data_IF_153116111621
#
_entry.id   IF_153116111621
#
_cell.length_a   1.000
_cell.length_b   1.000
_cell.length_c   1.000
_cell.angle_alpha   90.00
_cell.angle_beta   90.00
_cell.angle_gamma   90.00
#
_symmetry.space_group_name_H-M   'P 1'
#
loop_
_entity.id
_entity.type
_entity.pdbx_description
1 polymer ?
#
# COMPACT_ATOMS: atom_id res chain seq x y z
N UNK A 1 -12.99 10.74 -8.97
CA UNK A 1 -11.30 11.45 -9.77
C UNK A 1 -10.70 10.63 -9.97
N UNK A 2 -9.67 10.31 -11.17
CA UNK A 2 -8.76 9.97 -11.31
C UNK A 2 -7.49 10.69 -11.82
N UNK A 3 -6.50 9.51 -11.59
CA UNK A 3 -5.03 10.00 -11.87
C UNK A 3 -4.94 9.84 -13.16
N UNK A 4 -4.37 10.76 -13.88
CA UNK A 4 -4.38 10.81 -14.98
C UNK A 4 -2.72 10.76 -15.63
N UNK A 5 -1.94 11.16 -15.32
CA UNK A 5 -0.16 10.82 -15.25
C UNK A 5 0.07 9.52 -15.76
N UNK A 6 0.93 9.14 -16.97
CA UNK A 6 0.93 7.62 -17.41
C UNK A 6 2.01 7.32 -16.74
N UNK A 7 2.84 7.34 -15.83
CA UNK A 7 3.64 6.72 -15.20
C UNK A 7 2.68 6.36 -13.83
N UNK A 8 2.15 6.95 -13.17
CA UNK A 8 1.10 6.67 -12.34
C UNK A 8 0.20 5.45 -12.68
N UNK A 9 -0.25 5.67 -13.90
CA UNK A 9 -1.45 4.69 -14.40
C UNK A 9 -0.49 3.37 -14.51
N UNK A 10 0.73 3.20 -15.03
CA UNK A 10 1.21 1.88 -15.37
C UNK A 10 1.81 1.45 -14.02
N UNK A 11 2.90 2.35 -13.41
CA UNK A 11 3.22 1.43 -12.15
C UNK A 11 2.45 0.84 -10.89
N UNK A 12 0.86 1.55 -11.12
CA UNK A 12 -0.32 1.00 -10.39
C UNK A 12 -0.72 -0.32 -11.32
N UNK A 13 -1.06 -0.51 -12.43
CA UNK A 13 -1.22 -1.19 -13.14
C UNK A 13 -0.47 -2.74 -12.54
N UNK A 14 0.96 -2.42 -12.95
CA UNK A 14 2.18 -3.82 -12.69
C UNK A 14 1.97 -3.90 -11.03
N UNK A 15 1.56 -3.19 -10.20
CA UNK A 15 1.66 -3.63 -8.90
C UNK A 15 0.29 -3.92 -8.46
N UNK A 16 -0.91 -3.92 -8.67
CA UNK A 16 -2.36 -4.31 -8.88
C UNK A 16 -2.26 -5.66 -9.43
N UNK A 17 -1.54 -5.91 -10.66
CA UNK A 17 -1.28 -7.56 -11.33
C UNK A 17 -0.70 -8.30 -10.66
N UNK A 18 0.90 -7.68 -9.91
CA UNK A 18 1.44 -8.56 -8.98
C UNK A 18 0.94 -9.17 -7.88
N UNK A 19 0.14 -7.96 -7.04
CA UNK A 19 -1.23 -8.47 -6.50
C UNK A 19 -2.31 -9.24 -5.94
N UNK A 20 -2.69 -9.77 -7.95
CA UNK A 20 -3.32 -10.99 -8.43
C UNK A 20 -5.14 -10.17 -8.39
N UNK A 21 -5.13 -8.99 -8.39
CA UNK A 21 -6.33 -8.07 -8.26
C UNK A 21 -7.07 -8.10 -7.23
N UNK A 22 -6.96 -9.06 -6.16
CA UNK A 22 -7.97 -9.02 -4.57
C UNK A 22 -7.60 -9.10 -3.56
N UNK A 23 -7.06 -7.70 -3.01
CA UNK A 23 -6.49 -7.43 -1.62
C UNK A 23 -7.30 -6.04 -1.10
N UNK A 24 -6.78 -6.36 0.36
CA UNK A 24 -7.55 -4.95 1.27
C UNK A 24 -6.47 -4.06 0.67
N UNK A 25 -6.94 -2.85 0.59
CA UNK A 25 -5.91 -1.74 0.17
C UNK A 25 -5.65 -0.47 1.47
N UNK A 26 -5.24 -0.72 2.14
CA UNK A 26 -4.67 0.26 3.43
C UNK A 26 -3.35 1.56 3.02
N UNK A 27 -4.29 2.32 4.17
CA UNK A 27 -3.15 3.96 3.98
C UNK A 27 -2.51 4.01 5.41
N UNK A 28 -1.22 3.83 5.86
CA UNK A 28 -1.22 3.89 6.72
C UNK A 28 -0.77 5.40 6.92
N UNK A 29 -0.62 6.83 7.71
CA UNK A 29 0.53 7.95 7.51
C UNK A 29 0.87 7.64 8.72
N UNK A 30 2.40 8.02 8.73
CA UNK A 30 3.45 8.02 9.87
C UNK A 30 4.21 9.04 9.96
N UNK A 31 4.44 9.71 8.87
CA UNK A 31 4.70 11.28 9.02
C UNK A 31 4.40 12.41 9.83
N UNK A 32 5.31 13.39 10.85
CA UNK A 32 4.91 14.06 11.38
C UNK A 32 4.23 13.26 12.80
N UNK A 33 4.93 14.44 13.84
CA UNK A 33 4.80 13.61 15.36
C UNK A 33 3.66 13.31 15.68
N UNK A 34 2.53 14.10 15.07
CA UNK A 34 0.98 13.70 15.68
C UNK A 34 0.53 12.28 15.07
N UNK A 35 0.59 12.01 14.09
CA UNK A 35 0.49 10.64 13.36
C UNK A 35 1.78 9.49 13.72
N UNK A 36 2.48 10.00 14.35
CA UNK A 36 3.62 9.15 14.92
C UNK A 36 3.03 8.75 15.65
N UNK A 37 2.72 9.47 16.80
CA UNK A 37 1.83 8.92 18.33
C UNK A 37 0.43 8.14 17.31
N UNK A 38 -0.15 8.45 16.45
CA UNK A 38 -1.26 7.93 16.36
C UNK A 38 -1.12 6.33 15.87
N UNK A 39 -0.20 5.98 15.10
CA UNK A 39 0.60 4.43 14.79
C UNK A 39 -0.06 3.53 15.62
N UNK A 40 -0.18 3.17 16.54
CA UNK A 40 -0.98 2.13 17.54
C UNK A 40 -2.95 2.17 17.33
N UNK A 41 -2.97 3.39 17.24
CA UNK A 41 -4.64 3.76 17.38
C UNK A 41 -4.90 2.91 16.04
N UNK A 42 -4.47 3.77 15.28
CA UNK A 42 -4.66 3.42 13.73
C UNK A 42 -4.77 1.97 12.97
N UNK A 43 -3.49 1.19 13.45
CA UNK A 43 -3.51 -0.23 13.73
C UNK A 43 -4.27 -0.76 14.30
N UNK A 44 -4.98 -0.51 15.43
CA UNK A 44 -5.42 -1.10 15.87
C UNK A 44 -7.32 -0.74 15.35
N UNK A 45 -7.06 -0.24 14.78
CA UNK A 45 -8.18 0.47 13.96
C UNK A 45 -8.43 -0.63 12.34
N UNK A 46 -7.15 -0.92 12.21
CA UNK A 46 -7.15 -1.66 10.27
C UNK A 46 -7.01 -3.30 11.41
N UNK A 47 -6.92 -3.66 12.76
CA UNK A 47 -6.66 -5.08 12.69
C UNK A 47 -8.31 -5.47 12.97
N UNK A 48 -9.42 -4.19 13.36
CA UNK A 48 -10.37 -4.75 13.30
C UNK A 48 -11.28 -5.37 12.06
N UNK A 49 -10.66 -4.74 11.28
CA UNK A 49 -11.32 -4.72 9.94
C UNK A 49 -10.48 -5.73 9.00
N UNK A 50 -9.32 -6.39 9.41
CA UNK A 50 -8.51 -7.24 8.55
C UNK A 50 -8.79 -8.57 9.50
N UNK A 51 -8.97 -9.37 8.87
CA UNK A 51 -9.01 -10.94 10.01
C UNK A 51 -7.81 -11.72 10.10
N UNK A 52 -7.69 -11.66 11.19
CA UNK A 52 -6.56 -12.45 11.94
C UNK A 52 -6.19 -13.53 11.37
N UNK A 53 -5.07 -13.26 11.18
CA UNK A 53 -4.34 -14.94 9.90
C UNK A 53 -3.17 -15.57 10.68
N UNK A 54 -2.68 -16.31 11.55
CA UNK A 54 -1.29 -16.96 12.12
C UNK A 54 -0.96 -17.85 10.90
N UNK A 55 0.42 -17.34 10.19
CA UNK A 55 1.34 -18.16 9.06
C UNK A 55 2.12 -18.12 10.19
N UNK A 56 2.99 -19.41 10.22
CA UNK A 56 4.15 -20.07 10.52
C UNK A 56 5.35 -19.25 10.06
N UNK A 57 5.24 -19.13 8.81
CA UNK A 57 6.47 -18.20 8.04
C UNK A 57 5.79 -16.69 8.05
N UNK A 58 6.88 -16.01 7.28
CA UNK A 58 6.82 -14.69 6.55
C UNK A 58 6.79 -15.45 5.02
N UNK A 59 5.36 -15.62 4.41
CA UNK A 59 5.26 -16.02 3.23
C UNK A 59 5.90 -14.65 2.22
N UNK A 60 6.35 -15.01 0.94
CA UNK A 60 6.24 -14.35 -0.28
C UNK A 60 4.82 -13.85 -0.81
N UNK A 61 5.04 -12.50 -1.56
CA UNK A 61 4.61 -12.40 -2.70
C UNK A 61 3.48 -13.26 -3.41
N UNK A 62 3.92 -14.26 -4.19
CA UNK A 62 3.13 -15.15 -4.62
C UNK A 62 2.45 -16.32 -3.74
N UNK A 63 2.88 -16.36 -2.90
CA UNK A 63 2.12 -17.55 -1.87
C UNK A 63 1.03 -16.90 -1.35
N UNK A 64 1.07 -15.59 -1.04
CA UNK A 64 0.14 -15.14 -0.27
C UNK A 64 -0.88 -14.88 -1.58
N UNK A 65 -0.73 -14.13 -2.55
CA UNK A 65 -1.45 -14.33 -3.74
C UNK A 65 -2.26 -15.48 -3.88
N UNK A 66 -1.64 -16.65 -3.87
CA UNK A 66 -2.45 -17.76 -4.11
C UNK A 66 -3.26 -18.40 -2.74
N UNK A 67 -3.19 -17.79 -1.56
CA UNK A 67 -3.77 -18.26 -0.19
C UNK A 67 -4.81 -17.17 -0.29
N UNK A 68 -5.16 -16.24 -0.74
CA UNK A 68 -5.65 -15.21 -0.90
C UNK A 68 -6.89 -15.33 -1.97
N UNK A 69 -6.17 -16.19 -3.16
CA UNK A 69 -7.68 -17.08 -4.28
C UNK A 69 -8.14 -18.23 -3.46
N UNK A 70 -7.83 -18.76 -3.11
CA UNK A 70 -8.08 -19.30 -2.05
C UNK A 70 -9.09 -19.19 -1.26
N UNK A 71 -9.12 -17.95 -0.55
CA UNK A 71 -9.67 -17.80 1.08
C UNK A 71 -9.21 -18.33 1.93
N UNK A 72 -7.79 -18.60 2.07
CA UNK A 72 -6.92 -19.38 3.47
C UNK A 72 -6.18 -17.65 3.43
N UNK A 73 -5.91 -16.61 3.03
CA UNK A 73 -5.28 -15.47 3.73
C UNK A 73 -5.90 -14.16 3.03
N UNK A 74 -6.32 -13.37 3.94
CA UNK A 74 -6.20 -11.72 3.52
C UNK A 74 -5.19 -11.35 2.63
N UNK A 75 -4.72 -11.03 1.42
CA UNK A 75 -3.58 -9.51 1.15
C UNK A 75 -4.07 -8.84 1.38
N UNK A 76 -3.02 -7.96 1.52
CA UNK A 76 -3.26 -6.88 2.12
C UNK A 76 -2.16 -5.94 1.62
N UNK A 77 -2.51 -4.74 0.72
CA UNK A 77 -1.84 -3.69 0.36
C UNK A 77 -1.48 -2.44 1.44
N UNK A 78 -0.26 -2.32 1.93
CA UNK A 78 -0.14 -1.16 3.00
C UNK A 78 0.46 -0.09 2.05
N UNK A 79 -0.17 1.18 1.43
CA UNK A 79 0.05 2.47 1.72
C UNK A 79 0.92 3.19 2.75
N UNK A 80 2.37 3.79 2.54
CA UNK A 80 2.77 4.21 4.11
C UNK A 80 4.24 4.88 3.40
N UNK A 81 4.15 6.13 3.92
CA UNK A 81 5.03 7.26 4.21
C UNK A 81 6.10 6.72 5.04
N UNK A 82 6.43 5.98 5.78
CA UNK A 82 7.71 5.03 6.44
C UNK A 82 8.61 4.76 5.60
N UNK A 83 10.10 5.20 5.76
CA UNK A 83 11.01 5.07 4.49
C UNK A 83 11.55 3.26 5.02
N UNK A 84 11.82 2.89 6.01
CA UNK A 84 11.87 1.53 6.24
C UNK A 84 10.60 0.76 7.53
N UNK A 85 9.36 0.78 6.76
CA UNK A 85 8.28 0.17 7.47
C UNK A 85 8.77 -1.34 8.64
N UNK A 86 9.32 -2.14 7.38
CA UNK A 86 9.78 -3.36 8.14
C UNK A 86 10.36 -3.30 9.53
N UNK A 87 11.48 -2.30 9.29
CA UNK A 87 12.16 -2.02 10.16
C UNK A 87 11.69 -1.68 12.01
N UNK A 88 10.69 -0.85 11.74
CA UNK A 88 10.26 -0.11 12.21
C UNK A 88 8.71 -0.80 13.20
N UNK A 89 9.96 -0.92 14.57
CA UNK A 89 8.52 -1.95 15.31
C UNK A 89 7.21 -1.06 15.53
N UNK A 90 7.04 -0.21 15.43
CA UNK A 90 5.60 0.75 15.35
C UNK A 90 5.12 -0.44 14.77
N UNK A 91 4.90 -0.81 13.57
CA UNK A 91 4.23 -1.82 12.33
C UNK A 91 4.31 -3.38 12.61
N UNK A 92 5.44 -3.43 14.04
CA UNK A 92 5.22 -5.14 13.99
C UNK A 92 4.11 -5.92 14.34
N UNK A 93 3.27 -5.57 14.76
CA UNK A 93 1.50 -5.57 15.23
C UNK A 93 0.69 -5.92 14.26
N UNK A 94 1.17 -5.00 12.83
CA UNK A 94 0.13 -5.44 11.69
C UNK A 94 1.13 -6.52 10.35
N UNK A 95 2.30 -6.79 11.18
CA UNK A 95 3.01 -7.72 10.21
C UNK A 95 2.36 -9.07 11.09
N UNK A 96 2.53 -8.85 12.22
CA UNK A 96 2.51 -10.20 13.12
C UNK A 96 0.86 -10.40 12.91
N UNK A 97 0.07 -9.90 12.50
CA UNK A 97 -1.96 -9.94 12.80
C UNK A 97 -2.48 -10.51 11.21
N UNK A 98 -1.36 -9.87 10.47
CA UNK A 98 -1.78 -10.07 8.81
C UNK A 98 -0.53 -10.41 7.50
N UNK A 99 0.53 -11.50 7.99
CA UNK A 99 1.28 -11.61 7.30
C UNK A 99 1.63 -11.22 6.05
N UNK A 100 0.92 -11.81 5.17
CA UNK A 100 0.62 -10.93 4.21
C UNK A 100 0.07 -9.53 3.76
N UNK A 101 0.72 -8.86 4.46
CA UNK A 101 0.80 -7.51 4.00
C UNK A 101 2.07 -7.31 3.06
N UNK A 102 1.44 -6.10 2.04
CA UNK A 102 2.92 -5.81 1.10
C UNK A 102 2.57 -4.44 1.25
N UNK A 103 3.89 -3.89 0.79
CA UNK A 103 3.89 -2.53 0.27
C UNK A 103 4.50 -1.96 -0.96
N UNK A 104 4.33 -1.19 -1.07
CA UNK A 104 5.41 -0.90 -2.65
C UNK A 104 5.99 -1.21 -3.05
N UNK A 105 7.31 -0.78 -1.59
CA UNK A 105 8.80 -1.50 -2.02
C UNK A 105 8.87 -2.99 -1.74
N UNK A 106 8.18 -3.53 -1.48
CA UNK A 106 8.35 -5.09 -0.99
C UNK A 106 8.12 -5.96 -2.49
N UNK A 107 6.58 -5.07 -3.81
CA UNK A 107 6.54 -5.39 -4.86
C UNK A 107 7.70 -5.16 -6.00
N UNK A 108 8.47 -3.77 -5.68
CA UNK A 108 9.06 -3.17 -6.62
C UNK A 108 10.22 -2.51 -5.58
N UNK A 109 11.34 -3.71 -5.53
CA UNK A 109 12.55 -2.91 -4.46
C UNK A 109 12.98 -2.03 -5.14
N UNK A 110 13.53 -1.06 -4.30
CA UNK A 110 14.16 0.37 -4.80
C UNK A 110 15.41 0.19 -6.36
N UNK A 111 15.89 -0.99 -6.35
CA UNK A 111 16.67 -1.01 -7.47
C UNK A 111 15.75 -1.63 -9.06
N UNK A 112 14.61 -1.98 -8.72
CA UNK A 112 13.76 -2.47 -9.57
C UNK A 112 13.88 -1.76 -10.78
N UNK A 113 13.99 -2.87 -12.41
CA UNK A 113 14.32 -2.30 -13.37
C UNK A 113 13.00 -1.32 -13.77
N UNK A 114 11.70 -1.69 -13.58
CA UNK A 114 10.56 -0.91 -13.75
C UNK A 114 10.49 0.59 -12.94
N UNK A 115 11.43 0.84 -12.38
CA UNK A 115 11.46 2.13 -11.93
C UNK A 115 11.78 3.12 -13.32
N UNK A 116 12.16 2.55 -14.00
CA UNK A 116 12.49 3.39 -15.46
C UNK A 116 11.13 4.01 -15.67
N UNK A 117 10.03 3.73 -15.89
CA UNK A 117 8.97 3.71 -16.23
C UNK A 117 8.33 5.24 -15.48
N UNK A 118 8.85 5.74 -14.22
CA UNK A 118 8.87 7.35 -13.33
C UNK A 118 10.08 7.91 -13.66
N UNK A 119 11.33 7.30 -13.90
CA UNK A 119 12.58 8.14 -13.82
C UNK A 119 12.48 9.13 -15.21
N UNK A 120 11.89 8.29 -16.35
CA UNK A 120 12.12 9.65 -17.41
C UNK A 120 11.43 10.80 -17.34
N UNK A 121 10.75 10.83 -16.14
CA UNK A 121 9.79 12.21 -15.98
C UNK A 121 10.74 13.01 -14.84
N UNK A 122 11.23 13.84 -15.81
CA UNK A 122 12.55 14.59 -14.60
C UNK A 122 12.15 16.27 -15.05
N UNK A 123 12.22 17.04 -13.97
CA UNK A 123 12.16 18.55 -14.24
C UNK A 123 13.62 18.93 -13.59
N UNK A 124 13.66 20.21 -14.62
CA UNK A 124 15.47 20.87 -14.31
C UNK A 124 16.30 19.96 -13.74
N UNK A 125 16.18 18.91 -14.67
CA UNK A 125 17.56 17.41 -14.32
C UNK A 125 17.06 16.22 -12.81
N UNK A 126 16.21 16.48 -12.46
CA UNK A 126 16.24 15.65 -10.72
C UNK A 126 14.64 15.12 -11.74
N UNK A 127 15.06 13.43 -10.76
CA UNK A 127 13.74 12.58 -11.35
C UNK A 127 12.61 13.30 -10.26
N UNK A 128 11.54 13.24 -10.73
CA UNK A 128 9.99 13.02 -10.49
C UNK A 128 9.63 12.16 -9.42
N UNK A 129 10.50 10.81 -9.37
CA UNK A 129 10.05 9.55 -8.60
C UNK A 129 9.57 10.31 -7.46
N UNK A 130 10.13 10.93 -6.46
CA UNK A 130 9.46 11.00 -4.71
C UNK A 130 8.09 11.29 -4.68
N UNK A 131 7.80 12.08 -5.96
CA UNK A 131 6.72 12.72 -6.15
C UNK A 131 5.44 11.58 -6.43
N UNK A 132 5.78 11.14 -7.45
CA UNK A 132 5.05 9.62 -8.01
C UNK A 132 4.83 8.91 -7.02
N UNK A 133 5.53 8.32 -6.39
CA UNK A 133 5.31 7.04 -5.69
C UNK A 133 4.15 7.20 -4.60
N UNK A 134 4.21 8.46 -3.89
CA UNK A 134 2.79 8.85 -3.20
C UNK A 134 1.67 8.46 -4.09
N UNK A 135 1.22 8.86 -5.36
CA UNK A 135 1.01 8.79 -5.93
C UNK A 135 -0.10 7.18 -6.14
N UNK A 136 1.51 6.42 -7.02
CA UNK A 136 0.96 4.98 -7.09
C UNK A 136 0.65 4.22 -5.88
N UNK A 137 0.73 4.70 -4.79
CA UNK A 137 0.38 4.00 -3.33
C UNK A 137 -0.86 4.37 -3.26
N UNK A 138 -1.34 5.85 -3.15
CA UNK A 138 -2.32 6.48 -3.31
C UNK A 138 -3.54 5.44 -4.44
N UNK A 139 -3.35 4.97 -5.72
CA UNK A 139 -3.79 4.54 -6.18
C UNK A 139 -3.86 3.11 -6.20
N UNK A 140 -3.20 2.37 -6.13
CA UNK A 140 -3.11 1.10 -5.46
C UNK A 140 -4.02 0.76 -4.56
N UNK A 141 -4.11 1.52 -3.46
CA UNK A 141 -4.67 1.32 -2.10
C UNK A 141 -6.29 1.36 -2.39
N UNK A 142 -6.36 2.88 -3.24
CA UNK A 142 -7.35 2.50 -4.05
C UNK A 142 -8.42 1.72 -4.70
N UNK A 143 -7.61 0.83 -5.20
CA UNK A 143 -8.16 -0.23 -6.42
C UNK A 143 -8.80 -1.96 -5.21
N UNK A 144 -8.54 -1.85 -4.06
CA UNK A 144 -8.55 -2.91 -3.31
C UNK A 144 -9.85 -3.23 -3.09
N UNK A 145 -10.42 -4.22 -2.63
CA UNK A 145 -11.87 -4.49 -2.64
C UNK A 145 -12.17 -3.70 -1.17
N UNK A 146 -11.78 -3.89 -0.39
CA UNK A 146 -12.28 -2.59 0.68
C UNK A 146 -11.05 -1.52 0.94
N UNK A 147 -11.31 -0.52 1.27
CA UNK A 147 -10.12 0.63 1.52
C UNK A 147 -10.24 0.84 2.77
N UNK A 148 -8.92 0.85 3.71
CA UNK A 148 -8.56 1.29 5.31
C UNK A 148 -7.88 2.58 5.20
N UNK A 149 -7.76 3.68 5.92
CA UNK A 149 -7.28 4.69 5.72
C UNK A 149 -7.09 5.28 7.24
N UNK A 150 -5.84 5.53 7.45
CA UNK A 150 -5.65 6.90 9.09
C UNK A 150 -6.37 7.62 9.08
N UNK A 151 -6.97 7.39 10.67
CA UNK A 151 -8.19 8.46 10.69
C UNK A 151 -7.41 10.19 11.08
N UNK A 152 -8.31 11.12 10.77
CA UNK A 152 -8.03 12.36 10.16
C UNK A 152 -6.85 12.61 9.12
N UNK A 153 -6.14 11.87 8.45
CA UNK A 153 -5.30 12.20 7.04
C UNK A 153 -6.19 12.66 6.34
N UNK A 154 -5.60 13.65 5.76
CA UNK A 154 -6.69 14.07 4.60
C UNK A 154 -6.37 13.13 3.22
N UNK A 155 -5.07 13.08 3.08
CA UNK A 155 -4.78 12.16 2.07
C UNK A 155 -5.09 10.75 1.99
N UNK A 156 -5.46 10.10 3.47
CA UNK A 156 -6.94 8.71 3.53
C UNK A 156 -8.17 9.41 3.05
N UNK A 157 -8.56 10.42 3.19
CA UNK A 157 -9.75 10.81 2.73
C UNK A 157 -9.94 11.34 1.05
N UNK A 158 -8.59 11.61 0.51
CA UNK A 158 -8.30 11.41 -1.06
C UNK A 158 -8.62 10.05 -1.17
N UNK A 159 -7.59 9.50 -0.71
CA UNK A 159 -7.95 7.52 -1.51
C UNK A 159 -9.00 7.01 -1.65
N UNK A 160 -9.96 7.47 -0.08
CA UNK A 160 -11.02 6.79 -0.16
C UNK A 160 -11.87 7.25 -1.26
N UNK A 161 -12.35 8.46 -1.47
CA UNK A 161 -12.68 9.15 -2.82
C UNK A 161 -12.39 8.81 -4.39
N UNK A 162 -10.87 7.87 -4.31
CA UNK A 162 -10.63 7.32 -5.35
C UNK A 162 -11.59 5.91 -5.40
N UNK A 163 -11.26 4.62 -4.20
CA UNK A 163 -11.76 4.28 -4.45
C UNK A 163 -13.39 3.59 -4.56
N UNK A 164 -14.15 4.92 -3.77
CA UNK A 164 -15.82 4.99 -3.77
C UNK A 164 -16.04 5.57 -5.36
N UNK A 165 -15.22 5.63 -6.39
CA UNK A 165 -15.42 6.65 -7.41
C UNK A 165 -15.49 4.81 -8.68
N UNK A 166 -14.25 4.47 -8.25
CA UNK A 166 -13.43 2.98 -9.14
C UNK A 166 -14.70 2.04 -8.99
N UNK A 167 -15.44 1.85 -8.28
CA UNK A 167 -16.66 0.92 -7.94
C UNK A 167 -17.93 1.18 -8.34
N UNK A 168 -18.54 2.57 -9.29
CA UNK A 168 -19.59 2.93 -10.04
C UNK A 168 -19.80 2.51 -11.51
#
# INVERSE_FOLDING_TARGET
>A
MVYKHPAVLKMSEIVVDALGGQFVGVHLRTADGLFAGAIPENIQQMKKKIEYQPLDDLPDLTSCVQLARENKATLVFLATDAIHPRENPAFSDIWNHAPCTFTLYDVLNHNHPLWIYMDQYRISGESMRKYLVPLVDALVASQGRLFIGSKGSTFSGYIRRLHENSHV
#
